data_IF_995651112878
#
_entry.id   IF_995651112878
#
_cell.length_a   1.000
_cell.length_b   1.000
_cell.length_c   1.000
_cell.angle_alpha   90.00
_cell.angle_beta   90.00
_cell.angle_gamma   90.00
#
_symmetry.space_group_name_H-M   'P 1'
#
loop_
_entity.id
_entity.type
_entity.pdbx_description
1 polymer ?
#
# COMPACT_ATOMS: atom_id res chain seq x y z
N UNK A 1 -6.80 14.06 4.37
CA UNK A 1 -8.18 14.57 5.60
C UNK A 1 -6.91 13.95 6.96
N UNK A 2 -6.33 15.91 7.40
CA UNK A 2 -5.61 15.48 8.39
C UNK A 2 -6.15 14.82 10.16
N UNK A 3 -5.71 13.97 10.59
CA UNK A 3 -6.78 13.52 11.65
C UNK A 3 -6.64 14.36 12.81
N UNK A 4 -8.06 15.57 12.88
CA UNK A 4 -8.22 16.32 14.15
C UNK A 4 -8.25 15.82 15.15
N UNK A 5 -7.43 15.83 16.26
CA UNK A 5 -7.61 15.79 17.65
C UNK A 5 -8.92 16.08 18.20
N UNK A 6 -9.36 16.95 17.73
CA UNK A 6 -11.19 17.41 18.17
C UNK A 6 -11.89 17.61 16.58
N UNK A 7 -12.42 15.91 16.34
CA UNK A 7 -13.01 16.20 14.91
C UNK A 7 -14.65 16.97 15.41
N UNK A 8 -14.91 17.99 14.58
CA UNK A 8 -16.14 18.74 14.65
C UNK A 8 -16.89 18.45 13.36
N UNK A 9 -16.70 17.82 12.56
CA UNK A 9 -17.81 17.43 11.75
C UNK A 9 -17.87 15.68 11.06
N UNK A 10 -18.24 15.35 10.62
CA UNK A 10 -18.91 13.68 10.04
C UNK A 10 -17.93 13.47 8.99
N UNK A 11 -16.89 14.76 8.40
CA UNK A 11 -15.80 14.58 7.26
C UNK A 11 -14.66 14.31 7.92
N UNK A 12 -14.58 14.90 9.25
CA UNK A 12 -13.13 14.49 9.87
C UNK A 12 -12.90 13.52 10.57
N UNK A 13 -13.71 12.18 10.51
CA UNK A 13 -13.52 10.84 10.56
C UNK A 13 -13.07 10.26 9.68
N UNK A 14 -12.65 9.23 9.67
CA UNK A 14 -11.99 8.31 9.23
C UNK A 14 -13.15 6.71 9.07
N UNK A 15 -13.86 6.92 8.07
CA UNK A 15 -14.47 5.64 8.08
C UNK A 15 -13.92 4.22 8.07
N UNK A 16 -14.78 3.70 9.09
CA UNK A 16 -14.23 1.65 9.03
C UNK A 16 -15.27 0.96 8.40
N UNK A 17 -14.97 0.50 7.21
CA UNK A 17 -16.08 -0.46 7.25
C UNK A 17 -16.06 -2.20 7.69
N UNK A 18 -17.03 -2.61 8.51
CA UNK A 18 -16.49 -3.50 9.06
C UNK A 18 -17.77 -4.81 8.32
N UNK A 19 -17.04 -5.37 7.31
CA UNK A 19 -17.77 -6.54 6.92
C UNK A 19 -18.07 -7.50 7.78
N UNK A 20 -19.38 -8.46 7.12
CA UNK A 20 -19.68 -9.56 7.32
C UNK A 20 -18.87 -11.02 7.07
N UNK A 21 -19.17 -12.01 7.81
CA UNK A 21 -18.54 -12.78 8.16
C UNK A 21 -17.85 -13.77 7.39
N UNK A 22 -18.69 -13.80 5.98
CA UNK A 22 -18.61 -13.86 4.32
C UNK A 22 -18.11 -13.34 3.53
N UNK A 23 -17.89 -12.26 4.10
CA UNK A 23 -17.03 -11.03 3.07
C UNK A 23 -15.68 -10.91 3.73
N UNK A 24 -15.55 -10.81 4.94
CA UNK A 24 -14.42 -11.19 5.82
C UNK A 24 -13.59 -12.56 5.00
N UNK A 25 -14.21 -13.79 4.97
CA UNK A 25 -13.63 -14.93 4.91
C UNK A 25 -12.93 -14.73 3.09
N UNK A 26 -14.20 -14.39 2.25
CA UNK A 26 -14.02 -14.09 0.65
C UNK A 26 -12.86 -13.26 0.46
N UNK A 27 -13.17 -11.86 1.48
CA UNK A 27 -11.63 -11.06 1.12
C UNK A 27 -10.29 -11.73 1.49
N UNK A 28 -10.24 -12.51 2.52
CA UNK A 28 -9.15 -12.96 3.14
C UNK A 28 -8.22 -14.10 1.61
N UNK A 29 -9.64 -14.99 1.61
CA UNK A 29 -9.03 -15.82 0.50
C UNK A 29 -8.58 -14.96 -0.79
N UNK A 30 -9.46 -13.67 -1.58
CA UNK A 30 -8.61 -12.95 -2.34
C UNK A 30 -7.38 -12.73 -2.03
N UNK A 31 -7.34 -11.79 -0.58
CA UNK A 31 -6.24 -11.30 -0.73
C UNK A 31 -5.06 -12.37 -1.04
N UNK A 32 -5.15 -13.88 0.11
CA UNK A 32 -3.78 -14.51 -0.32
C UNK A 32 -3.44 -14.65 -1.33
N UNK A 33 -4.53 -14.98 -2.56
CA UNK A 33 -4.19 -15.35 -3.86
C UNK A 33 -3.57 -14.19 -4.60
N UNK A 34 -3.85 -13.18 -4.43
CA UNK A 34 -3.73 -12.04 -5.15
C UNK A 34 -1.90 -11.65 -4.50
N UNK A 35 -2.02 -11.91 -3.41
CA UNK A 35 -0.17 -11.40 -3.27
C UNK A 35 0.16 -12.48 -3.26
N UNK A 36 0.21 -13.66 -2.67
CA UNK A 36 1.02 -14.82 -3.50
C UNK A 36 1.82 -14.59 -4.36
N UNK A 37 0.50 -14.69 -5.91
CA UNK A 37 1.09 -14.09 -7.16
C UNK A 37 1.55 -13.08 -7.55
N UNK A 38 1.46 -11.87 -6.62
CA UNK A 38 2.38 -10.53 -7.27
C UNK A 38 3.73 -10.65 -6.38
N UNK A 39 3.77 -11.65 -4.94
CA UNK A 39 5.25 -11.99 -4.78
C UNK A 39 6.07 -12.65 -6.13
N UNK A 40 5.44 -14.29 -6.34
CA UNK A 40 6.01 -15.11 -6.83
C UNK A 40 6.38 -14.65 -8.29
N UNK A 41 5.80 -13.82 -9.03
CA UNK A 41 6.06 -12.88 -9.79
C UNK A 41 6.63 -11.71 -9.86
N UNK A 42 7.36 -11.63 -9.02
CA UNK A 42 7.86 -10.26 -8.39
C UNK A 42 7.32 -8.90 -9.18
N UNK A 43 5.89 -8.76 -9.29
CA UNK A 43 5.35 -7.61 -9.47
C UNK A 43 5.21 -6.44 -8.67
N UNK A 44 5.51 -6.77 -7.00
CA UNK A 44 5.60 -5.90 -6.21
C UNK A 44 6.96 -4.78 -6.15
N UNK A 45 7.14 -3.41 -6.31
CA UNK A 45 8.45 -2.70 -6.51
C UNK A 45 9.64 -3.45 -4.86
N UNK A 46 10.27 -3.30 -5.08
CA UNK A 46 11.65 -3.96 -3.90
C UNK A 46 11.48 -3.10 -2.72
N UNK A 47 11.01 -1.53 -2.97
CA UNK A 47 10.81 -0.53 -2.03
C UNK A 47 9.36 -0.09 -1.85
N UNK A 48 8.47 -1.41 -1.38
CA UNK A 48 7.35 -1.21 -1.09
C UNK A 48 7.53 -1.74 -0.01
N UNK A 49 7.47 -1.15 1.24
CA UNK A 49 7.29 -1.70 2.74
C UNK A 49 6.15 -1.77 3.45
N UNK A 50 5.07 -1.03 2.84
CA UNK A 50 3.45 -1.36 2.92
C UNK A 50 2.55 -2.19 2.71
N UNK A 51 2.22 -2.75 3.56
CA UNK A 51 1.21 -3.76 3.27
C UNK A 51 1.37 -4.87 2.56
N UNK A 52 3.12 -5.33 3.04
CA UNK A 52 4.08 -6.44 2.24
C UNK A 52 4.29 -7.50 3.57
N UNK A 53 4.09 -8.95 3.24
CA UNK A 53 4.69 -9.80 3.99
C UNK A 53 6.00 -10.29 4.20
N UNK A 54 6.77 -9.84 5.70
CA UNK A 54 8.32 -9.98 5.76
C UNK A 54 8.76 -8.68 5.53
N UNK A 55 8.08 -8.10 5.59
CA UNK A 55 8.91 -6.49 5.56
C UNK A 55 8.19 -5.41 7.01
N UNK A 56 8.50 -4.20 7.05
CA UNK A 56 8.14 -3.26 8.26
C UNK A 56 8.52 -2.03 7.70
N UNK A 57 8.18 -1.23 8.88
CA UNK A 57 8.24 0.38 8.46
C UNK A 57 10.00 0.45 9.60
N UNK A 58 10.41 -0.33 9.97
CA UNK A 58 11.67 -0.23 10.21
C UNK A 58 12.57 -0.59 9.19
N UNK A 59 12.20 -1.24 7.94
CA UNK A 59 13.47 -1.62 6.50
C UNK A 59 13.01 -0.61 5.97
N UNK A 60 12.03 0.51 5.88
CA UNK A 60 11.95 1.20 5.18
C UNK A 60 12.44 2.90 5.77
N UNK A 61 12.53 2.60 7.03
CA UNK A 61 13.47 3.90 7.46
C UNK A 61 15.04 3.53 7.49
N UNK A 62 15.50 2.12 7.44
CA UNK A 62 16.36 1.34 7.49
C UNK A 62 16.87 1.95 6.10
N UNK A 63 16.20 1.51 4.95
CA UNK A 63 16.45 2.35 3.57
C UNK A 63 17.18 3.74 3.20
N UNK A 64 16.10 4.50 4.19
CA UNK A 64 15.90 5.69 3.87
C UNK A 64 17.42 6.49 4.71
N UNK A 65 17.25 5.58 5.79
CA UNK A 65 18.44 6.14 6.28
C UNK A 65 20.06 5.60 5.67
N UNK A 66 19.84 4.84 5.41
CA UNK A 66 21.19 4.06 4.41
C UNK A 66 21.37 5.21 3.31
N UNK A 67 20.54 5.30 2.29
CA UNK A 67 20.29 6.25 1.28
C UNK A 67 20.91 7.57 1.64
N UNK A 68 20.70 7.87 2.67
CA UNK A 68 21.11 9.42 3.61
C UNK A 68 22.56 9.45 3.89
N UNK A 69 22.62 8.52 4.36
CA UNK A 69 24.17 8.30 5.17
C UNK A 69 24.74 8.07 4.23
N UNK A 70 24.74 7.37 3.15
CA UNK A 70 25.64 6.97 1.55
C UNK A 70 25.71 8.17 0.99
N UNK A 71 24.72 9.49 0.58
CA UNK A 71 24.78 10.87 0.13
C UNK A 71 25.81 11.81 1.34
N UNK A 72 25.54 11.58 2.17
CA UNK A 72 26.58 12.31 3.19
C UNK A 72 28.41 11.89 3.18
N UNK A 73 27.95 10.71 3.11
CA UNK A 73 29.71 10.26 3.20
C UNK A 73 30.54 10.68 1.66
N UNK A 74 29.47 10.37 0.54
CA UNK A 74 30.17 10.91 -0.76
C UNK A 74 29.85 12.51 -0.77
N UNK A 75 29.35 12.95 0.24
CA UNK A 75 30.23 14.48 0.01
C UNK A 75 28.60 15.72 -1.05
N UNK A 76 27.90 14.71 -1.20
CA UNK A 76 26.36 14.88 -1.90
C UNK A 76 25.16 15.31 -1.27
N UNK A 77 24.76 16.20 -1.22
CA UNK A 77 23.09 16.90 -0.80
C UNK A 77 22.16 15.86 -0.60
N UNK A 78 21.62 15.39 0.26
CA UNK A 78 20.16 14.52 0.09
C UNK A 78 19.07 14.99 0.37
N UNK A 79 18.30 14.91 -0.64
CA UNK A 79 16.41 15.78 -0.09
C UNK A 79 15.71 14.31 -0.16
N UNK A 80 14.69 14.92 0.78
CA UNK A 80 13.63 14.00 0.99
C UNK A 80 12.40 14.73 0.67
N UNK A 81 11.43 14.03 -0.55
CA UNK A 81 10.33 14.59 -1.20
C UNK A 81 9.20 13.08 -0.29
N UNK A 82 8.45 13.71 0.52
CA UNK A 82 7.43 13.48 1.08
C UNK A 82 5.76 13.27 0.68
N UNK A 83 5.17 12.58 0.15
CA UNK A 83 3.93 12.43 -0.13
C UNK A 83 2.63 11.88 0.39
N UNK A 84 1.62 12.17 0.74
CA UNK A 84 0.32 12.09 1.33
C UNK A 84 -0.85 11.46 0.33
N UNK A 85 -1.16 10.44 0.23
CA UNK A 85 -2.59 11.06 -0.12
C UNK A 85 -3.72 11.22 0.26
N UNK A 86 -4.24 12.05 0.46
CA UNK A 86 -5.99 12.30 0.89
C UNK A 86 -6.82 11.67 0.55
N UNK A 87 -7.61 10.81 1.49
CA UNK A 87 -8.41 9.87 1.41
C UNK A 87 -7.84 8.85 0.88
N UNK A 88 -7.22 8.32 0.56
CA UNK A 88 -6.70 7.21 -0.08
C UNK A 88 -7.44 6.45 -1.03
N UNK A 89 -7.93 5.19 0.60
CA UNK A 89 -9.32 4.23 -0.09
C UNK A 89 -10.35 4.77 -0.73
N UNK A 90 -10.70 5.64 -0.39
CA UNK A 90 -12.23 6.53 -0.98
C UNK A 90 -12.26 7.32 -2.61
N UNK A 91 -10.79 7.50 -2.65
CA UNK A 91 -10.76 8.39 -3.62
C UNK A 91 -9.78 7.29 -5.23
N UNK A 92 -10.03 5.88 -4.74
CA UNK A 92 -9.49 5.17 -6.18
C UNK A 92 -10.37 4.62 -6.49
N UNK A 93 -10.52 5.08 -8.14
CA UNK A 93 -10.85 4.95 -9.06
C UNK A 93 -11.38 3.20 -9.58
N UNK A 94 -12.47 3.17 -9.33
CA UNK A 94 -12.82 1.44 -9.69
C UNK A 94 -12.48 0.94 -10.62
N UNK A 95 -12.61 1.49 -11.97
CA UNK A 95 -12.44 1.22 -12.92
C UNK A 95 -11.31 1.24 -13.72
N UNK A 96 -10.53 1.95 -13.12
CA UNK A 96 -8.84 1.79 -13.21
C UNK A 96 -8.18 0.74 -12.83
N UNK A 97 -8.83 0.45 -11.04
CA UNK A 97 -8.52 -0.65 -10.54
C UNK A 97 -8.50 -1.92 -11.25
N UNK A 98 -9.86 -2.25 -11.55
CA UNK A 98 -10.33 -3.30 -12.21
C UNK A 98 -9.56 -3.47 -13.40
N UNK A 99 -9.18 -2.60 -14.43
CA UNK A 99 -8.59 -3.11 -15.45
C UNK A 99 -7.04 -2.41 -15.14
N UNK A 100 -6.37 -2.54 -14.30
CA UNK A 100 -4.93 -2.83 -13.49
C UNK A 100 -5.27 -4.30 -13.20
N UNK A 101 -5.81 -4.45 -12.22
CA UNK A 101 -6.04 -5.98 -11.56
C UNK A 101 -6.28 -7.51 -12.48
N UNK A 102 -6.99 -6.48 -13.56
CA UNK A 102 -7.47 -7.78 -14.77
C UNK A 102 -5.80 -7.79 -15.62
N UNK A 103 -5.23 -6.77 -15.80
CA UNK A 103 -3.76 -6.84 -16.57
C UNK A 103 -2.49 -7.93 -15.66
N UNK A 104 -2.58 -7.99 -14.46
CA UNK A 104 -1.74 -8.58 -13.55
C UNK A 104 -2.11 -9.95 -13.03
N UNK A 105 -3.63 -10.02 -13.69
CA UNK A 105 -4.14 -11.25 -13.03
C UNK A 105 -4.33 -11.80 -14.66
N UNK A 106 -4.72 -11.37 -15.65
CA UNK A 106 -4.65 -11.99 -17.09
C UNK A 106 -3.30 -12.93 -17.52
N UNK A 107 -2.25 -12.86 -16.73
CA UNK A 107 -1.12 -13.23 -16.88
C UNK A 107 -1.20 -14.99 -15.82
N UNK A 108 -2.13 -15.18 -15.35
CA UNK A 108 -2.07 -16.43 -14.44
C UNK A 108 -3.65 -16.57 -13.74
N UNK A 109 -3.95 -18.31 -13.77
CA UNK A 109 -4.86 -18.50 -12.90
C UNK A 109 -5.55 -18.47 -12.22
N UNK A 110 -4.88 -17.22 -11.87
CA UNK A 110 -5.74 -16.20 -10.40
C UNK A 110 -7.65 -16.15 -10.72
N UNK A 111 -8.34 -17.51 -10.00
CA UNK A 111 -9.66 -17.28 -10.24
C UNK A 111 -10.19 -15.63 -9.33
N UNK A 112 -10.51 -15.04 -10.28
CA UNK A 112 -11.37 -13.99 -9.73
C UNK A 112 -13.11 -14.15 -9.81
#
# INVERSE_FOLDING_TARGET
>A
VEKKAKPTSVADFRPISVLCLFSKVFERLLHEQLSTHLERNNLLNPKQFGFRSNVSTVDALLEVQYETLNACNNRQLATMVLLDISFAFGSVPHKLLLQRLALLVARSHVLL
#
